data_IF_894302787905
#
_entry.id   IF_894302787905
#
_cell.length_a   1.000
_cell.length_b   1.000
_cell.length_c   1.000
_cell.angle_alpha   90.00
_cell.angle_beta   90.00
_cell.angle_gamma   90.00
#
_symmetry.space_group_name_H-M   'P 1'
#
loop_
_entity.id
_entity.type
_entity.pdbx_description
1 polymer ?
#
# COMPACT_ATOMS: atom_id res chain seq x y z
N UNK A 1 -2.94 7.74 17.11
CA UNK A 1 -2.81 7.10 15.88
C UNK A 1 -1.15 7.28 15.48
N UNK A 2 -0.78 6.36 14.98
CA UNK A 2 0.96 6.53 14.46
C UNK A 2 0.98 7.64 13.20
N UNK A 3 2.04 7.37 13.36
CA UNK A 3 2.35 8.67 12.05
C UNK A 3 2.17 7.84 10.70
N UNK A 4 1.90 9.22 10.02
CA UNK A 4 1.53 8.75 8.46
C UNK A 4 2.77 8.24 7.46
N UNK A 5 4.11 8.28 8.06
CA UNK A 5 4.96 7.23 7.97
C UNK A 5 4.79 5.75 8.23
N UNK A 6 4.01 5.48 8.52
CA UNK A 6 3.43 4.10 8.88
C UNK A 6 2.55 3.48 8.22
N UNK A 7 2.05 4.63 7.50
CA UNK A 7 0.74 4.38 6.37
C UNK A 7 1.16 4.12 5.00
N UNK A 8 1.75 5.88 4.56
CA UNK A 8 2.78 5.33 3.36
C UNK A 8 4.25 4.91 3.31
N UNK A 9 4.60 4.32 2.96
CA UNK A 9 5.61 3.07 2.55
C UNK A 9 6.01 2.92 0.87
N UNK A 10 7.41 3.21 0.81
CA UNK A 10 7.74 2.69 -1.10
C UNK A 10 8.53 1.81 -0.31
N UNK A 11 8.10 0.99 -1.07
CA UNK A 11 8.57 -0.26 -1.01
C UNK A 11 8.16 -1.35 -2.48
N UNK A 12 8.48 -2.55 -2.30
CA UNK A 12 8.47 -3.98 -3.20
C UNK A 12 7.20 -4.43 -3.44
N UNK A 13 5.99 -4.29 -4.49
CA UNK A 13 5.20 -5.18 -4.37
C UNK A 13 5.45 -6.85 -5.04
N UNK A 14 4.66 -7.69 -5.15
CA UNK A 14 2.78 -7.42 -5.29
C UNK A 14 2.26 -7.07 -3.48
N UNK A 15 2.88 -7.51 -2.56
CA UNK A 15 2.14 -7.54 -1.33
C UNK A 15 2.56 -6.70 -0.30
N UNK A 16 2.26 -5.58 0.35
CA UNK A 16 2.99 -5.25 1.59
C UNK A 16 3.17 -6.54 2.47
N UNK A 17 2.33 -7.16 3.17
CA UNK A 17 2.06 -7.83 3.83
C UNK A 17 3.04 -9.46 3.79
N UNK A 18 2.69 -9.81 2.37
CA UNK A 18 3.34 -11.12 1.59
C UNK A 18 4.41 -10.92 1.05
N UNK A 19 5.20 -9.35 0.85
CA UNK A 19 6.19 -9.23 -0.43
C UNK A 19 7.16 -8.39 0.50
N UNK A 20 6.53 -6.80 0.67
CA UNK A 20 7.60 -5.97 1.59
C UNK A 20 8.05 -6.35 2.96
N UNK A 21 7.38 -6.97 3.85
CA UNK A 21 7.28 -7.47 5.16
C UNK A 21 8.33 -8.20 5.19
N UNK A 22 8.24 -9.61 4.44
CA UNK A 22 9.09 -10.70 4.47
C UNK A 22 10.14 -9.84 4.19
N UNK A 23 10.43 -9.26 3.00
CA UNK A 23 12.15 -8.71 1.93
C UNK A 23 12.39 -7.67 3.44
N UNK A 24 11.69 -7.10 4.50
CA UNK A 24 12.33 -6.29 5.19
C UNK A 24 12.81 -7.26 6.57
N UNK A 25 12.40 -8.28 6.82
CA UNK A 25 12.34 -9.16 7.56
C UNK A 25 13.98 -9.64 7.25
N UNK A 26 14.17 -10.20 6.14
CA UNK A 26 15.41 -10.36 5.70
C UNK A 26 16.12 -9.73 5.44
N UNK A 27 16.38 -8.67 5.19
CA UNK A 27 16.98 -7.45 5.63
C UNK A 27 17.36 -7.34 6.74
N UNK A 28 16.72 -7.40 7.77
CA UNK A 28 16.99 -7.23 9.09
C UNK A 28 17.73 -8.33 9.75
N UNK A 29 17.50 -9.47 9.48
CA UNK A 29 17.99 -10.72 9.53
C UNK A 29 19.32 -11.04 8.98
N UNK A 30 19.60 -10.22 7.66
CA UNK A 30 21.16 -10.57 7.46
C UNK A 30 22.11 -9.69 7.67
N UNK A 31 21.15 -8.30 8.25
CA UNK A 31 22.53 -7.50 9.38
C UNK A 31 22.52 -8.28 10.90
N UNK A 32 22.05 -8.67 11.02
CA UNK A 32 22.38 -9.97 12.34
C UNK A 32 23.59 -10.81 11.99
N UNK A 33 23.19 -11.58 11.01
CA UNK A 33 23.90 -13.14 10.98
C UNK A 33 24.61 -12.79 9.20
N UNK A 34 25.43 -11.40 9.58
CA UNK A 34 25.99 -11.56 8.35
C UNK A 34 27.06 -12.07 7.74
N UNK A 35 27.63 -12.84 8.53
CA UNK A 35 28.99 -14.05 8.50
C UNK A 35 28.45 -15.69 8.17
N UNK A 36 27.32 -15.90 8.08
CA UNK A 36 26.30 -17.31 7.74
C UNK A 36 27.14 -17.71 6.72
N UNK A 37 27.24 -19.08 6.55
CA UNK A 37 27.40 -19.74 5.41
C UNK A 37 26.22 -20.30 4.81
N UNK A 38 24.57 -20.11 5.55
CA UNK A 38 23.55 -20.56 4.95
C UNK A 38 22.61 -19.95 5.62
N UNK A 39 21.72 -19.91 5.50
CA UNK A 39 19.93 -19.61 5.33
C UNK A 39 18.94 -20.29 5.31
N UNK A 40 18.26 -20.63 5.90
CA UNK A 40 17.33 -21.14 6.18
C UNK A 40 15.77 -20.47 6.33
N UNK A 41 15.15 -20.36 5.66
CA UNK A 41 13.84 -19.39 5.82
C UNK A 41 12.12 -20.37 5.80
N UNK A 42 11.80 -20.34 6.76
CA UNK A 42 10.58 -21.24 7.13
C UNK A 42 9.19 -20.48 7.09
N UNK A 43 8.59 -20.63 6.07
CA UNK A 43 7.05 -19.36 5.77
C UNK A 43 5.98 -20.25 6.43
N UNK A 44 4.84 -19.79 7.46
CA UNK A 44 4.28 -20.69 8.13
C UNK A 44 2.70 -19.68 7.63
N UNK A 45 1.56 -20.97 7.88
CA UNK A 45 0.12 -20.19 7.56
C UNK A 45 -0.23 -19.27 6.42
N UNK A 46 -0.37 -18.22 6.56
CA UNK A 46 -1.42 -17.40 5.15
C UNK A 46 0.04 -17.26 4.10
N UNK A 47 1.43 -16.77 4.71
CA UNK A 47 2.41 -16.31 4.02
C UNK A 47 2.97 -18.41 3.35
N UNK A 48 2.50 -19.09 3.79
CA UNK A 48 3.50 -20.24 2.99
C UNK A 48 1.89 -20.77 2.06
N UNK A 49 0.31 -20.68 2.49
CA UNK A 49 -0.11 -20.90 1.63
C UNK A 49 -0.39 -19.92 0.57
N UNK A 50 -0.01 -18.75 0.23
CA UNK A 50 -0.18 -17.68 -1.22
C UNK A 50 0.87 -16.95 -0.84
N UNK A 51 2.18 -17.17 -0.96
CA UNK A 51 3.23 -16.64 -1.04
C UNK A 51 4.12 -16.78 -2.10
N UNK A 52 3.83 -17.80 -2.69
CA UNK A 52 4.25 -17.86 -4.22
C UNK A 52 3.44 -16.99 -5.23
N UNK A 53 2.32 -16.89 -5.05
CA UNK A 53 1.67 -15.92 -5.81
C UNK A 53 1.90 -14.45 -5.53
N UNK A 54 2.06 -14.56 -4.16
CA UNK A 54 3.04 -12.97 -3.81
C UNK A 54 4.29 -12.56 -3.99
N UNK A 55 4.93 -13.64 -4.69
CA UNK A 55 6.33 -13.18 -4.83
C UNK A 55 7.41 -13.35 -3.40
N UNK A 56 6.64 -13.78 -2.85
CA UNK A 56 7.33 -13.79 -1.10
C UNK A 56 8.50 -14.33 -1.26
N UNK A 57 8.94 -15.59 -1.76
CA UNK A 57 10.21 -16.28 -1.91
C UNK A 57 11.28 -15.49 -2.61
N UNK A 58 10.54 -14.48 -3.46
CA UNK A 58 11.17 -13.51 -4.52
C UNK A 58 11.90 -12.64 -4.13
N UNK A 59 11.63 -12.56 -3.07
CA UNK A 59 11.78 -11.26 -2.14
C UNK A 59 13.00 -11.60 -1.05
N UNK A 60 12.10 -12.33 -0.41
CA UNK A 60 13.30 -12.76 0.25
C UNK A 60 14.86 -13.44 -0.38
N UNK A 61 14.86 -14.18 -1.17
CA UNK A 61 16.10 -14.37 -1.81
C UNK A 61 16.53 -13.54 -2.36
N UNK A 62 16.07 -12.14 -3.11
CA UNK A 62 17.05 -11.10 -3.37
C UNK A 62 17.68 -10.69 -2.42
N UNK A 63 17.23 -10.89 -0.90
CA UNK A 63 18.25 -10.19 0.06
C UNK A 63 19.33 -11.33 0.45
N UNK A 64 18.87 -12.41 0.77
CA UNK A 64 19.89 -13.15 1.45
C UNK A 64 20.92 -13.87 0.61
N UNK A 65 20.15 -14.59 -0.48
CA UNK A 65 21.27 -15.28 -1.73
C UNK A 65 22.11 -14.57 -2.03
N UNK A 66 22.39 -13.36 -2.28
CA UNK A 66 23.60 -12.78 -2.81
C UNK A 66 24.54 -12.39 -1.37
N UNK A 67 24.11 -13.20 -0.28
CA UNK A 67 25.01 -13.33 1.26
C UNK A 67 25.62 -14.41 1.25
N UNK A 68 24.73 -15.69 1.26
CA UNK A 68 24.69 -16.91 1.41
C UNK A 68 23.63 -18.27 0.62
N UNK A 69 23.58 -18.90 0.90
CA UNK A 69 22.76 -19.83 -0.04
C UNK A 69 21.55 -20.11 1.07
N UNK A 70 20.46 -19.89 0.19
CA UNK A 70 19.07 -20.05 1.01
C UNK A 70 18.13 -21.08 0.80
N UNK A 71 17.81 -21.60 1.37
CA UNK A 71 16.50 -22.89 1.60
C UNK A 71 15.46 -22.08 1.78
N UNK A 72 14.51 -22.15 1.36
CA UNK A 72 12.88 -21.97 1.95
C UNK A 72 11.97 -23.02 1.68
N UNK A 73 11.24 -23.29 3.37
CA UNK A 73 10.23 -24.23 3.41
C UNK A 73 8.86 -23.84 3.77
N UNK A 74 8.11 -24.56 2.94
CA UNK A 74 7.13 -24.11 3.21
C UNK A 74 5.73 -25.05 4.41
N UNK A 75 5.25 -24.02 5.22
CA UNK A 75 4.72 -25.10 6.19
C UNK A 75 2.99 -24.14 6.36
N UNK A 76 2.38 -24.37 5.02
CA UNK A 76 0.46 -23.47 5.12
C UNK A 76 -0.41 -24.74 5.92
N UNK A 77 0.64 -25.71 6.92
CA UNK A 77 -0.64 -26.45 7.91
C UNK A 77 -0.06 -25.83 9.05
N UNK A 78 0.85 -25.23 9.07
CA UNK A 78 1.53 -24.59 10.55
C UNK A 78 0.81 -23.02 10.56
N UNK A 79 -0.13 -22.62 11.55
CA UNK A 79 -0.21 -21.59 11.75
C UNK A 79 0.18 -20.93 13.45
N UNK A 80 1.22 -19.96 13.76
CA UNK A 80 1.96 -19.93 14.81
C UNK A 80 0.82 -18.81 15.34
N UNK A 81 0.64 -19.02 16.86
CA UNK A 81 -0.37 -18.00 17.51
C UNK A 81 -0.02 -17.09 17.71
N UNK A 82 1.26 -16.16 17.32
CA UNK A 82 0.98 -14.33 17.69
C UNK A 82 -0.05 -13.82 15.64
N UNK A 83 0.22 -14.38 14.91
CA UNK A 83 0.18 -13.66 13.84
C UNK A 83 -0.08 -15.12 12.62
N UNK A 84 -0.88 -15.26 11.71
CA UNK A 84 -0.86 -16.06 10.70
C UNK A 84 0.49 -15.80 9.67
N UNK A 85 0.63 -14.72 9.47
CA UNK A 85 1.81 -14.60 8.65
C UNK A 85 3.37 -14.83 9.57
N UNK A 86 3.14 -15.80 9.87
CA UNK A 86 4.97 -16.14 10.33
C UNK A 86 5.79 -16.59 9.50
N UNK A 87 7.14 -16.02 9.90
CA UNK A 87 8.21 -16.34 9.25
C UNK A 87 9.39 -16.63 10.94
N UNK A 88 10.58 -17.68 10.65
CA UNK A 88 11.75 -18.07 10.86
C UNK A 88 12.62 -18.07 10.06
N UNK A 89 13.78 -17.63 10.51
CA UNK A 89 14.81 -17.27 9.85
C UNK A 89 15.99 -17.87 10.60
N UNK A 90 16.56 -19.14 9.95
CA UNK A 90 18.10 -19.66 11.08
C UNK A 90 18.94 -19.55 9.98
N UNK A 91 20.22 -19.01 10.46
CA UNK A 91 21.36 -18.91 10.00
C UNK A 91 22.29 -20.17 10.40
N UNK A 92 23.58 -20.12 9.74
CA UNK A 92 24.37 -21.20 9.92
C UNK A 92 25.44 -21.10 9.30
N UNK A 93 26.80 -21.53 10.25
CA UNK A 93 27.79 -21.84 10.16
C UNK A 93 28.79 -22.75 10.56
N UNK A 94 29.20 -23.32 9.62
CA UNK A 94 29.96 -24.90 9.77
C UNK A 94 28.95 -25.52 10.10
N UNK A 95 27.73 -25.86 9.73
CA UNK A 95 26.45 -26.87 9.77
C UNK A 95 25.82 -26.17 10.98
N UNK A 96 26.16 -25.38 11.82
CA UNK A 96 25.83 -25.35 13.39
C UNK A 96 24.74 -23.85 13.00
N UNK A 97 24.11 -24.03 13.74
CA UNK A 97 22.91 -22.86 13.94
C UNK A 97 23.77 -21.87 14.75
N UNK A 98 23.48 -20.71 14.25
CA UNK A 98 24.51 -19.63 14.67
C UNK A 98 23.52 -18.21 15.48
N UNK A 99 22.48 -18.25 14.67
CA UNK A 99 21.55 -17.16 15.07
C UNK A 99 19.44 -17.74 14.47
N UNK A 100 18.96 -17.51 15.43
CA UNK A 100 17.13 -17.76 14.90
C UNK A 100 16.52 -16.87 15.70
N UNK A 101 15.40 -16.16 14.30
CA UNK A 101 14.86 -15.42 14.53
C UNK A 101 13.30 -15.86 13.94
N UNK A 102 12.14 -15.67 14.97
CA UNK A 102 10.64 -15.35 14.46
C UNK A 102 10.29 -14.04 14.71
N UNK A 103 9.42 -13.90 13.50
CA UNK A 103 8.92 -12.26 13.10
C UNK A 103 7.64 -12.81 12.54
N UNK A 104 6.83 -11.33 12.44
CA UNK A 104 5.38 -11.93 11.89
C UNK A 104 5.21 -10.71 11.05
N UNK A 105 4.65 -10.79 10.29
CA UNK A 105 4.03 -9.41 9.02
C UNK A 105 2.85 -9.21 9.37
N UNK A 106 2.62 -8.36 10.33
CA UNK A 106 1.19 -7.70 10.15
C UNK A 106 0.59 -6.92 9.80
N UNK A 107 1.01 -6.66 8.50
CA UNK A 107 0.15 -5.36 7.60
C UNK A 107 1.02 -3.91 7.07
N UNK A 108 0.55 -3.76 5.98
CA UNK A 108 1.19 -2.49 5.69
C UNK A 108 2.80 -2.74 5.84
N UNK A 109 3.44 -3.68 5.59
CA UNK A 109 4.63 -3.81 5.46
C UNK A 109 5.24 -3.49 6.79
N UNK A 110 4.67 -3.80 7.95
CA UNK A 110 5.10 -3.55 9.00
C UNK A 110 5.92 -5.31 9.71
N UNK A 111 6.62 -4.95 10.68
CA UNK A 111 7.35 -6.26 11.18
C UNK A 111 6.73 -6.45 12.83
N UNK A 112 6.40 -7.45 13.50
CA UNK A 112 5.90 -7.76 14.83
C UNK A 112 6.62 -8.80 15.88
N UNK A 113 6.98 -9.10 16.42
CA UNK A 113 7.48 -10.18 17.74
C UNK A 113 6.75 -9.70 18.68
N UNK A 114 6.82 -10.66 19.95
CA UNK A 114 6.76 -10.46 21.24
C UNK A 114 7.36 -9.44 22.02
N UNK A 115 8.49 -9.29 21.67
CA UNK A 115 9.27 -8.17 22.01
C UNK A 115 8.65 -6.67 21.94
N UNK A 116 8.31 -6.57 20.10
CA UNK A 116 8.23 -5.50 19.70
C UNK A 116 7.02 -5.08 20.10
N UNK A 117 5.88 -6.17 20.55
CA UNK A 117 4.12 -5.85 21.11
C UNK A 117 4.54 -5.41 22.53
N UNK A 118 5.59 -5.35 23.11
CA UNK A 118 5.87 -4.79 23.96
C UNK A 118 6.42 -3.17 24.10
N UNK A 119 6.92 -2.91 23.13
CA UNK A 119 7.59 -1.43 22.63
C UNK A 119 6.52 -1.28 21.61
N UNK A 120 5.28 -1.27 21.40
CA UNK A 120 4.39 -0.64 19.61
C UNK A 120 5.03 0.89 19.59
N UNK A 121 5.09 1.41 18.28
CA UNK A 121 5.32 2.91 17.78
C UNK A 121 4.49 3.78 18.63
N UNK A 122 4.99 5.32 18.50
CA UNK A 122 4.64 6.22 19.68
C UNK A 122 3.16 6.29 18.87
N UNK A 123 2.10 6.34 19.19
CA UNK A 123 0.92 7.43 18.57
C UNK A 123 1.25 8.57 18.84
N UNK A 124 1.25 9.32 17.97
CA UNK A 124 1.46 11.13 17.82
C UNK A 124 0.59 11.73 17.44
N UNK A 125 -1.01 11.06 17.58
CA UNK A 125 -2.27 11.52 17.07
C UNK A 125 -2.71 11.43 18.24
N UNK A 126 -3.62 12.32 18.80
CA UNK A 126 -4.35 12.02 20.21
C UNK A 126 -5.69 11.44 19.69
N UNK A 127 -6.57 12.60 18.55
CA UNK A 127 -7.25 12.08 18.25
C UNK A 127 -7.44 10.71 17.08
N UNK A 128 -8.38 9.60 17.46
CA UNK A 128 -8.32 8.39 16.76
C UNK A 128 -9.99 8.07 15.94
N UNK A 129 -10.78 9.05 16.15
CA UNK A 129 -12.09 9.24 15.32
C UNK A 129 -12.26 10.11 14.40
N UNK A 130 -12.79 9.95 13.12
CA UNK A 130 -12.88 11.36 11.94
C UNK A 130 -13.78 12.20 12.57
N UNK A 131 -14.98 12.21 13.74
CA UNK A 131 -15.83 12.63 14.14
C UNK A 131 -15.10 13.76 15.12
N UNK A 132 -14.11 13.17 15.67
CA UNK A 132 -13.47 14.60 17.00
C UNK A 132 -12.47 15.30 15.76
N UNK A 133 -12.11 14.45 15.11
CA UNK A 133 -10.75 15.92 14.11
C UNK A 133 -11.52 16.92 13.50
N UNK A 134 -13.00 16.47 12.76
CA UNK A 134 -13.89 17.25 12.27
C UNK A 134 -14.46 18.40 13.06
N UNK A 135 -14.70 17.96 14.23
CA UNK A 135 -14.98 18.65 15.47
C UNK A 135 -13.98 20.16 16.18
N UNK A 136 -12.55 19.16 15.70
CA UNK A 136 -11.40 20.37 16.37
C UNK A 136 -11.14 21.18 15.13
N UNK A 137 -11.84 20.64 13.75
CA UNK A 137 -11.10 21.33 12.46
C UNK A 137 -12.27 22.65 12.61
N UNK A 138 -13.31 22.23 12.81
CA UNK A 138 -14.52 22.99 13.05
C UNK A 138 -14.50 24.68 14.22
N UNK A 139 -14.08 23.95 15.05
CA UNK A 139 -13.31 24.61 16.17
C UNK A 139 -12.22 25.71 16.26
N UNK A 140 -11.59 25.24 15.63
CA UNK A 140 -10.18 25.97 15.49
C UNK A 140 -10.11 26.72 14.03
N UNK A 141 -11.16 26.54 13.10
CA UNK A 141 -11.17 26.51 11.65
C UNK A 141 -10.30 26.43 11.00
N UNK A 142 -9.45 25.95 11.11
CA UNK A 142 -8.94 24.61 10.42
C UNK A 142 -9.16 23.35 9.70
N UNK A 143 -7.91 22.87 9.30
CA UNK A 143 -8.48 21.85 7.92
C UNK A 143 -7.69 20.37 8.15
N UNK A 144 -8.10 19.37 7.44
CA UNK A 144 -7.02 18.23 7.49
C UNK A 144 -5.98 17.83 8.18
N UNK A 145 -5.47 19.09 6.58
CA UNK A 145 -4.02 18.85 6.63
C UNK A 145 -2.99 19.52 7.28
N UNK A 146 -3.71 21.01 8.39
CA UNK A 146 -3.61 21.70 9.27
C UNK A 146 -3.17 20.99 10.41
N UNK A 147 -4.02 19.87 10.99
CA UNK A 147 -3.90 18.57 12.29
C UNK A 147 -2.84 17.75 11.53
N UNK A 148 -2.61 17.22 10.21
CA UNK A 148 -1.48 16.21 11.00
C UNK A 148 -0.28 17.03 10.39
N UNK A 149 0.08 18.67 10.38
CA UNK A 149 1.09 19.45 10.27
C UNK A 149 1.50 19.40 12.03
N UNK A 150 0.36 20.04 12.65
CA UNK A 150 0.34 19.73 14.00
C UNK A 150 0.63 18.40 14.83
N UNK A 151 0.35 17.41 14.24
CA UNK A 151 0.63 16.64 14.75
C UNK A 151 1.97 16.00 14.59
N UNK A 152 2.38 15.87 13.42
CA UNK A 152 3.57 15.32 12.68
C UNK A 152 4.73 15.77 12.45
N UNK A 153 4.59 17.54 12.45
CA UNK A 153 5.65 18.81 12.36
C UNK A 153 6.21 18.90 10.87
N UNK A 154 6.67 19.59 11.19
CA UNK A 154 7.35 20.31 9.95
C UNK A 154 8.03 19.08 8.82
N UNK A 155 8.46 18.09 9.25
CA UNK A 155 9.34 17.15 8.26
C UNK A 155 8.36 16.53 7.69
N UNK A 156 7.12 16.31 8.02
CA UNK A 156 6.70 15.82 6.92
C UNK A 156 6.16 15.98 5.76
N UNK A 157 6.58 17.14 5.41
CA UNK A 157 6.48 17.53 4.20
C UNK A 157 7.35 17.35 3.25
N UNK A 158 8.72 17.26 3.51
CA UNK A 158 9.31 16.34 2.43
C UNK A 158 9.67 15.37 2.98
N UNK A 159 8.86 14.45 3.73
CA UNK A 159 9.01 12.89 3.69
C UNK A 159 7.37 12.79 2.33
N UNK A 160 6.41 13.60 2.47
CA UNK A 160 5.42 13.17 1.91
C UNK A 160 5.82 14.06 0.22
N UNK A 161 6.92 14.98 0.06
CA UNK A 161 7.26 14.96 -1.59
C UNK A 161 7.98 14.20 -2.01
N UNK A 162 8.81 13.13 -1.32
CA UNK A 162 9.55 11.72 -1.61
C UNK A 162 8.29 10.38 -1.51
N UNK A 163 7.73 10.79 -1.37
CA UNK A 163 6.19 9.91 -1.09
C UNK A 163 5.76 10.60 -2.89
N UNK A 164 5.16 11.67 -2.99
CA UNK A 164 4.27 12.26 -4.59
C UNK A 164 5.39 12.07 -5.81
N UNK A 165 6.55 11.83 -5.82
CA UNK A 165 7.67 11.93 -6.67
C UNK A 165 7.93 10.29 -6.60
N UNK A 166 7.84 9.11 -5.73
CA UNK A 166 7.81 7.72 -6.21
C UNK A 166 6.65 7.33 -6.73
N UNK A 167 5.26 7.64 -6.34
CA UNK A 167 4.12 7.75 -6.95
C UNK A 167 4.06 8.56 -8.68
N UNK A 168 4.77 9.30 -8.48
CA UNK A 168 4.59 9.79 -10.12
C UNK A 168 5.42 8.71 -11.30
N UNK A 169 6.39 8.10 -10.51
CA UNK A 169 7.80 7.37 -10.77
C UNK A 169 7.19 5.80 -11.24
N UNK A 170 6.36 5.44 -10.39
CA UNK A 170 5.97 4.31 -10.86
C UNK A 170 4.52 4.50 -11.87
N UNK A 171 4.09 5.79 -12.31
CA UNK A 171 2.92 5.76 -12.93
C UNK A 171 3.50 6.02 -14.47
N UNK A 172 4.86 6.50 -14.33
CA UNK A 172 5.44 6.79 -15.67
C UNK A 172 6.22 5.31 -15.97
N UNK A 173 6.25 4.48 -15.28
CA UNK A 173 7.29 3.29 -15.73
C UNK A 173 5.96 2.62 -15.82
N UNK A 174 5.21 2.53 -15.69
CA UNK A 174 3.95 1.61 -15.51
C UNK A 174 3.13 1.95 -17.42
N UNK A 175 3.21 3.36 -17.68
CA UNK A 175 2.46 3.52 -18.70
C UNK A 175 3.49 3.31 -20.30
N UNK A 176 5.02 3.00 -19.48
CA UNK A 176 5.60 2.19 -20.62
C UNK A 176 5.75 1.10 -20.37
N UNK A 177 5.76 0.68 -19.67
CA UNK A 177 5.61 -0.79 -19.16
C UNK A 177 4.68 -1.44 -20.42
N UNK A 178 5.44 -2.87 -21.25
CA UNK A 178 4.12 -4.26 -21.75
C UNK A 178 4.68 -5.03 -21.67
N UNK A 179 3.92 -5.88 -22.41
CA UNK A 179 3.70 -7.35 -22.76
C UNK A 179 3.39 -8.37 -21.41
N UNK A 180 3.00 -9.46 -20.41
CA UNK A 180 2.40 -10.30 -19.83
C UNK A 180 3.19 -9.91 -18.55
N UNK A 181 2.18 -9.97 -17.20
CA UNK A 181 2.36 -9.92 -15.94
C UNK A 181 3.12 -11.11 -15.43
N UNK A 182 4.17 -11.35 -14.53
CA UNK A 182 4.35 -12.48 -14.05
C UNK A 182 3.22 -13.68 -13.76
N UNK A 183 3.52 -14.77 -13.71
CA UNK A 183 2.61 -15.88 -12.75
C UNK A 183 1.84 -16.59 -14.15
N UNK A 184 0.67 -17.83 -13.56
CA UNK A 184 0.05 -18.45 -14.30
C UNK A 184 -1.16 -17.70 -15.09
N UNK A 185 -1.73 -16.65 -14.74
CA UNK A 185 -3.26 -15.70 -15.36
C UNK A 185 -2.50 -15.02 -16.82
N UNK A 186 -1.03 -15.09 -17.29
CA UNK A 186 -0.71 -14.70 -18.35
C UNK A 186 -1.39 -13.33 -19.02
N UNK A 187 -1.65 -12.12 -17.66
CA UNK A 187 -3.06 -11.32 -17.68
C UNK A 187 -1.76 -10.21 -18.56
N UNK A 188 -2.25 -9.54 -19.73
CA UNK A 188 -2.05 -8.36 -20.54
C UNK A 188 -1.73 -7.39 -20.17
N UNK A 189 -0.49 -6.72 -19.72
CA UNK A 189 -0.49 -5.22 -19.30
C UNK A 189 -1.42 -4.61 -20.31
N UNK A 190 -1.92 -3.58 -19.96
CA UNK A 190 -2.84 -2.64 -20.75
C UNK A 190 -3.03 -1.11 -20.40
N UNK A 191 -2.59 -0.67 -19.52
CA UNK A 191 -1.84 0.61 -19.42
C UNK A 191 -1.70 1.99 -20.15
N UNK A 192 -0.91 0.78 -21.02
CA UNK A 192 -0.17 1.98 -22.16
C UNK A 192 -1.29 1.61 -23.34
N UNK A 193 -1.94 0.61 -23.65
CA UNK A 193 -3.13 0.97 -24.88
C UNK A 193 -4.47 1.87 -24.36
N UNK A 194 -4.52 1.83 -22.71
CA UNK A 194 -5.69 2.58 -22.21
C UNK A 194 -5.40 4.14 -22.66
N UNK A 195 -3.72 4.79 -22.53
CA UNK A 195 -3.42 5.62 -22.30
C UNK A 195 -3.64 6.48 -24.08
N UNK A 196 -3.22 5.20 -25.06
CA UNK A 196 -3.07 5.65 -26.37
C UNK A 196 -4.65 5.83 -27.18
N UNK A 197 -5.78 4.81 -26.59
CA UNK A 197 -6.41 5.29 -26.50
C UNK A 197 -7.56 6.24 -26.42
N UNK A 198 -7.45 6.08 -25.36
CA UNK A 198 -7.63 8.28 -24.56
C UNK A 198 -7.61 9.12 -25.51
N UNK A 199 -6.21 8.82 -26.78
CA UNK A 199 -6.44 10.51 -27.27
C UNK A 199 -7.05 9.96 -28.70
N UNK A 200 -7.90 9.10 -28.88
CA UNK A 200 -9.70 9.49 -29.96
C UNK A 200 -10.65 9.30 -28.98
N UNK A 201 -10.55 9.45 -28.18
CA UNK A 201 -11.71 9.86 -27.17
C UNK A 201 -12.08 11.36 -27.16
N UNK A 202 -13.81 11.13 -27.04
CA UNK A 202 -13.98 12.88 -26.61
C UNK A 202 -13.86 12.90 -25.26
N UNK A 203 -13.76 14.19 -24.53
CA UNK A 203 -13.46 14.59 -23.53
C UNK A 203 -13.80 13.92 -22.16
N UNK A 204 -14.99 13.72 -21.92
CA UNK A 204 -15.41 12.93 -20.78
C UNK A 204 -14.38 11.16 -21.26
N UNK A 205 -14.89 11.10 -21.47
CA UNK A 205 -14.40 9.43 -22.20
C UNK A 205 -12.88 9.30 -22.36
N UNK A 206 -12.14 10.41 -22.52
CA UNK A 206 -11.18 10.83 -22.20
C UNK A 206 -10.37 10.88 -21.11
N UNK A 207 -10.90 11.87 -20.26
CA UNK A 207 -10.75 11.68 -19.27
C UNK A 207 -10.24 10.76 -18.06
N UNK A 208 -11.67 9.61 -18.48
CA UNK A 208 -11.78 8.61 -18.02
C UNK A 208 -10.77 7.62 -17.98
N UNK A 209 -10.72 7.72 -19.12
CA UNK A 209 -9.54 6.75 -19.80
C UNK A 209 -8.34 7.18 -19.36
N UNK A 210 -7.45 8.39 -19.22
CA UNK A 210 -6.36 8.66 -18.79
C UNK A 210 -6.66 8.44 -17.17
N UNK A 211 -7.83 8.82 -16.91
CA UNK A 211 -7.68 7.95 -15.21
C UNK A 211 -7.15 6.65 -14.78
N UNK A 212 -8.02 5.50 -15.75
CA UNK A 212 -7.78 4.73 -16.40
C UNK A 212 -6.10 3.95 -16.12
N UNK A 213 -5.85 4.63 -16.86
CA UNK A 213 -4.72 4.06 -17.69
C UNK A 213 -3.34 4.51 -15.84
N UNK A 214 -3.60 5.64 -15.69
CA UNK A 214 -2.58 5.62 -14.49
C UNK A 214 -2.89 4.56 -13.76
N UNK A 215 -4.18 4.51 -13.04
CA UNK A 215 -4.36 3.18 -12.09
C UNK A 215 -4.17 1.99 -12.39
N UNK A 216 -4.05 1.80 -14.00
CA UNK A 216 -3.65 0.27 -14.15
C UNK A 216 -2.16 0.18 -14.58
N UNK A 217 -1.59 1.57 -14.57
CA UNK A 217 -0.07 1.59 -14.80
C UNK A 217 0.72 1.03 -13.33
N UNK A 218 0.10 1.76 -12.47
CA UNK A 218 0.60 1.61 -10.90
C UNK A 218 0.16 0.21 -10.23
N UNK A 219 -1.05 -0.27 -10.37
CA UNK A 219 -1.20 -1.85 -10.27
C UNK A 219 -0.65 -2.89 -11.35
N UNK A 220 -0.41 -2.48 -12.09
CA UNK A 220 0.73 -3.53 -13.14
C UNK A 220 1.93 -3.55 -12.65
N UNK A 221 2.85 -2.00 -12.69
CA UNK A 221 3.11 -2.33 -11.45
C UNK A 221 3.60 -3.11 -10.44
N UNK A 222 2.76 -3.05 -9.60
CA UNK A 222 2.79 -3.23 -8.42
C UNK A 222 2.31 -4.89 -8.48
N UNK A 223 1.82 -5.63 -9.12
CA UNK A 223 1.93 -7.29 -9.78
C UNK A 223 3.01 -7.42 -10.26
N UNK A 224 3.71 -6.88 -10.84
CA UNK A 224 5.23 -7.00 -11.42
C UNK A 224 6.20 -7.28 -10.45
N UNK A 225 6.19 -6.95 -9.33
CA UNK A 225 7.04 -7.01 -8.19
C UNK A 225 7.61 -5.19 -8.49
N UNK A 226 7.12 -4.42 -8.77
CA UNK A 226 8.18 -2.95 -8.87
C UNK A 226 7.50 -2.03 -7.69
N UNK A 227 8.44 -1.30 -7.74
CA UNK A 227 8.00 -0.45 -6.85
C UNK A 227 6.94 0.28 -6.64
N UNK A 228 6.23 0.76 -5.74
CA UNK A 228 5.11 1.11 -4.86
C UNK A 228 4.92 1.82 -3.76
N UNK A 229 4.31 2.78 -3.51
CA UNK A 229 3.96 3.49 -2.47
C UNK A 229 2.56 2.71 -1.65
N UNK A 230 2.77 2.04 -0.70
CA UNK A 230 1.45 2.32 -0.10
C UNK A 230 0.24 2.82 0.39
N UNK A 231 -0.95 2.82 -0.10
CA UNK A 231 -1.97 3.79 -0.19
C UNK A 231 -3.55 3.18 0.25
N UNK A 232 -3.86 2.24 1.55
CA UNK A 232 -2.96 1.96 2.40
C UNK A 232 -2.15 0.98 2.41
N UNK A 233 -2.42 -0.14 1.42
CA UNK A 233 -1.36 -1.37 0.92
C UNK A 233 -0.80 -1.44 -0.55
N UNK A 234 -0.16 -2.31 -0.85
CA UNK A 234 0.32 -2.48 -2.05
C UNK A 234 -1.05 -2.99 -3.05
N UNK A 235 -1.52 -3.78 -2.97
CA UNK A 235 -2.11 -4.43 -3.26
C UNK A 235 -3.26 -2.90 -4.11
N UNK A 236 -3.47 -2.21 -3.28
CA UNK A 236 -4.73 -0.97 -3.31
C UNK A 236 -3.72 0.35 -3.56
N UNK A 237 -2.60 0.72 -3.79
CA UNK A 237 -1.34 1.31 -4.15
C UNK A 237 -1.63 2.22 -5.73
N UNK A 238 -2.66 1.77 -6.36
CA UNK A 238 -2.61 2.60 -7.65
C UNK A 238 -3.71 3.52 -7.73
N UNK A 239 -4.67 3.61 -6.66
CA UNK A 239 -6.18 4.67 -6.61
C UNK A 239 -5.63 5.93 -6.24
N UNK A 240 -4.79 6.09 -5.08
CA UNK A 240 -4.42 7.66 -4.64
C UNK A 240 -3.87 8.38 -5.69
N UNK A 241 -2.43 7.92 -5.95
CA UNK A 241 -1.69 8.21 -7.16
C UNK A 241 -2.42 8.32 -8.51
N UNK A 242 -3.49 7.95 -8.92
CA UNK A 242 -3.78 7.78 -10.36
C UNK A 242 -4.56 9.26 -10.21
N UNK A 243 -6.02 9.31 -8.94
CA UNK A 243 -6.27 10.13 -8.80
C UNK A 243 -5.70 11.69 -8.86
N UNK A 244 -4.92 11.93 -7.99
CA UNK A 244 -4.12 12.82 -7.73
C UNK A 244 -2.63 13.40 -9.27
N UNK A 245 -2.46 12.05 -9.71
CA UNK A 245 -1.53 12.72 -10.89
C UNK A 245 -2.68 13.00 -12.22
N UNK A 246 -4.05 12.89 -12.25
CA UNK A 246 -4.87 12.35 -13.41
C UNK A 246 -5.12 14.12 -12.82
N UNK A 247 -5.43 14.95 -11.53
CA UNK A 247 -5.91 16.23 -11.18
C UNK A 247 -4.46 17.34 -11.58
N UNK A 248 -3.48 16.79 -11.37
CA UNK A 248 -2.22 17.54 -11.99
C UNK A 248 -2.16 18.16 -13.21
N UNK A 249 -2.71 16.82 -13.87
CA UNK A 249 -2.48 17.28 -15.35
C UNK A 249 -3.36 17.64 -16.25
N UNK A 250 -4.71 17.75 -15.30
CA UNK A 250 -5.96 18.21 -15.97
C UNK A 250 -6.19 20.02 -15.62
N UNK A 251 -5.76 20.11 -13.99
CA UNK A 251 -6.28 21.01 -13.01
C UNK A 251 -5.07 22.06 -13.00
N UNK A 252 -3.83 21.82 -13.13
CA UNK A 252 -2.87 21.99 -12.95
C UNK A 252 -2.30 22.79 -11.19
N UNK A 253 -2.71 21.55 -10.19
CA UNK A 253 -2.75 22.22 -9.02
C UNK A 253 -0.86 22.23 -8.77
N UNK A 254 -0.91 22.80 -7.77
CA UNK A 254 0.71 23.36 -7.54
C UNK A 254 1.00 22.55 -6.66
N UNK A 255 2.24 21.89 -6.64
CA UNK A 255 2.89 20.74 -5.43
C UNK A 255 2.59 20.76 -4.33
N UNK A 256 2.37 21.67 -3.72
CA UNK A 256 2.33 22.23 -2.33
C UNK A 256 0.88 21.28 -2.05
N UNK A 257 -0.03 22.21 -2.89
CA UNK A 257 -1.60 21.13 -2.91
C UNK A 257 -1.66 19.73 -2.61
N UNK A 258 -1.04 19.57 -3.75
CA UNK A 258 -1.06 17.87 -3.65
C UNK A 258 -0.24 17.33 -2.64
N UNK A 259 0.46 17.96 -1.92
CA UNK A 259 1.03 17.42 -0.65
C UNK A 259 0.17 17.51 0.74
N UNK A 260 -0.57 18.46 0.56
CA UNK A 260 -1.71 19.29 1.35
C UNK A 260 -2.80 17.96 1.26
N UNK A 261 -3.25 17.21 -0.28
CA UNK A 261 -4.08 16.36 -0.58
C UNK A 261 -3.58 14.64 0.31
N UNK A 262 -2.03 15.03 0.13
CA UNK A 262 -1.84 13.28 0.43
C UNK A 262 -2.00 13.54 1.77
N UNK A 263 -1.59 14.52 2.29
CA UNK A 263 -1.72 14.55 4.12
C UNK A 263 -3.00 14.26 4.80
N UNK A 264 -3.92 14.80 4.28
CA UNK A 264 -5.72 14.75 3.78
C UNK A 264 -5.99 13.01 3.90
N UNK A 265 -5.58 12.76 2.84
CA UNK A 265 -5.98 11.55 2.47
C UNK A 265 -5.40 10.54 3.26
N UNK A 266 -3.91 10.80 3.11
CA UNK A 266 -3.25 9.91 4.84
C UNK A 266 -4.15 10.00 6.24
N UNK A 267 -4.58 11.00 6.42
CA UNK A 267 -5.33 11.28 7.72
C UNK A 267 -6.09 10.30 7.85
N UNK A 268 -7.33 10.13 7.02
CA UNK A 268 -7.93 9.11 6.49
C UNK A 268 -8.00 7.68 6.88
N UNK A 269 -6.95 7.20 5.81
CA UNK A 269 -6.40 6.03 5.79
C UNK A 269 -6.09 5.77 7.10
N UNK A 270 -5.50 6.58 7.97
CA UNK A 270 -5.18 6.34 9.43
C UNK A 270 -6.36 6.13 10.19
N UNK A 271 -6.61 6.82 9.79
CA UNK A 271 -8.39 6.56 11.22
C UNK A 271 -9.10 5.33 10.76
N UNK A 272 -8.93 4.32 9.64
CA UNK A 272 -9.44 3.13 9.42
C UNK A 272 -8.31 2.06 9.41
N UNK A 273 -6.93 2.56 9.67
CA UNK A 273 -5.99 1.40 9.65
C UNK A 273 -5.87 0.73 11.59
N UNK A 274 -6.63 2.72 12.27
CA UNK A 274 -6.70 2.23 13.61
C UNK A 274 -7.44 2.05 14.47
N UNK A 275 -9.24 2.41 13.73
CA UNK A 275 -10.09 1.93 14.05
C UNK A 275 -10.82 0.12 13.83
N UNK A 276 -10.18 -0.32 12.53
CA UNK A 276 -9.92 -1.62 12.09
C UNK A 276 -8.79 -2.24 11.59
N UNK A 277 -8.56 -2.58 10.41
CA UNK A 277 -7.84 -3.29 9.47
C UNK A 277 -7.51 -2.57 8.20
N UNK A 278 -6.56 -2.95 7.67
CA UNK A 278 -6.41 -2.51 6.43
C UNK A 278 -5.85 -3.54 5.59
N UNK A 279 -5.47 -4.83 6.39
CA UNK A 279 -5.24 -6.43 5.56
C UNK A 279 -6.56 -6.66 5.34
N UNK A 280 -6.27 -6.83 4.00
CA UNK A 280 -7.08 -8.01 2.99
C UNK A 280 -7.37 -9.02 3.87
N UNK A 281 -6.67 -9.85 4.32
CA UNK A 281 -7.07 -11.24 4.83
C UNK A 281 -7.97 -10.92 6.22
N UNK A 282 -7.79 -10.10 6.53
CA UNK A 282 -8.85 -9.82 7.78
C UNK A 282 -10.15 -9.08 7.13
N UNK A 283 -10.04 -8.15 6.48
CA UNK A 283 -11.03 -7.14 6.43
C UNK A 283 -11.61 -7.13 4.76
N UNK A 284 -11.40 -8.02 4.09
CA UNK A 284 -11.06 -8.17 2.74
C UNK A 284 -10.83 -6.82 1.90
N UNK A 285 -11.27 -6.82 0.60
CA UNK A 285 -11.01 -5.22 -0.18
C UNK A 285 -11.20 -4.58 0.07
N UNK A 286 -12.94 -4.50 1.04
CA UNK A 286 -13.16 -3.21 1.47
C UNK A 286 -11.99 -2.57 2.39
N UNK A 287 -11.44 -2.88 3.19
CA UNK A 287 -10.34 -1.96 3.79
C UNK A 287 -8.78 -1.89 3.27
N UNK A 288 -8.68 -2.32 1.98
CA UNK A 288 -7.92 -2.33 1.20
C UNK A 288 -8.16 -0.87 0.07
N UNK A 289 -8.78 -1.32 -1.26
CA UNK A 289 -9.33 -0.34 -1.82
C UNK A 289 -10.61 0.46 -1.88
N UNK A 290 -11.28 -0.15 -0.94
CA UNK A 290 -12.32 0.69 -0.22
C UNK A 290 -11.75 1.89 0.39
N UNK A 291 -10.49 1.50 1.50
CA UNK A 291 -9.90 2.92 2.20
C UNK A 291 -9.08 3.70 1.47
N UNK A 292 -8.55 2.56 0.18
CA UNK A 292 -7.57 3.74 -0.83
C UNK A 292 -8.71 4.61 -1.59
N UNK A 293 -10.17 4.50 -1.82
CA UNK A 293 -11.06 4.90 -2.76
C UNK A 293 -11.07 6.10 -1.72
N UNK A 294 -11.51 5.69 -0.40
CA UNK A 294 -11.63 6.93 0.64
C UNK A 294 -10.65 8.14 0.51
N UNK A 295 -9.31 7.35 1.04
CA UNK A 295 -8.38 8.59 0.92
C UNK A 295 -8.21 9.33 -0.46
N UNK A 296 -8.40 8.63 -1.36
CA UNK A 296 -8.18 9.52 -2.89
C UNK A 296 -9.68 10.43 -2.62
N UNK A 297 -10.89 10.18 -2.34
CA UNK A 297 -11.62 10.70 -2.63
C UNK A 297 -11.86 12.07 -1.55
N UNK A 298 -11.63 12.12 -0.05
CA UNK A 298 -10.54 13.39 0.47
C UNK A 298 -9.80 14.25 0.16
N UNK A 299 -9.02 13.51 -0.43
CA UNK A 299 -7.42 13.80 -1.23
C UNK A 299 -8.35 14.85 -2.42
N UNK A 300 -9.10 14.45 -3.27
CA UNK A 300 -9.56 14.90 -4.67
C UNK A 300 -10.66 16.40 -3.87
N UNK A 301 -11.38 16.35 -2.91
CA UNK A 301 -12.11 17.06 -2.39
C UNK A 301 -11.81 18.45 -1.93
N UNK A 302 -10.83 17.54 -1.33
CA UNK A 302 -9.96 19.05 -0.44
C UNK A 302 -9.23 19.91 -1.87
N UNK A 303 -8.65 19.20 -2.94
CA UNK A 303 -8.06 19.95 -4.24
C UNK A 303 -8.95 20.64 -4.35
N UNK A 304 -9.98 20.11 -4.75
CA UNK A 304 -11.54 21.17 -5.47
C UNK A 304 -12.11 22.03 -4.37
N UNK A 305 -11.56 22.29 -3.06
CA UNK A 305 -12.13 23.57 -2.48
C UNK A 305 -13.18 23.09 -1.38
N UNK A 306 -12.98 21.43 -0.96
CA UNK A 306 -14.25 21.39 -0.06
C UNK A 306 -14.09 21.52 0.94
N UNK A 307 -15.02 22.13 2.18
CA UNK A 307 -14.93 22.26 3.63
C UNK A 307 -14.72 21.01 4.49
N UNK A 308 -14.13 21.06 5.32
CA UNK A 308 -14.20 19.80 6.19
C UNK A 308 -15.08 19.11 6.08
N UNK A 309 -16.46 19.25 6.25
CA UNK A 309 -17.84 18.69 6.23
C UNK A 309 -18.05 18.08 4.98
N UNK A 310 -17.49 18.45 3.69
CA UNK A 310 -17.46 17.66 2.48
C UNK A 310 -16.25 16.83 2.42
N UNK A 311 -15.14 17.12 2.71
CA UNK A 311 -13.78 16.18 2.82
C UNK A 311 -14.40 14.88 3.47
N UNK A 312 -15.35 15.17 4.48
CA UNK A 312 -15.33 13.84 5.10
C UNK A 312 -16.58 12.88 4.38
N UNK A 313 -17.33 13.55 4.10
CA UNK A 313 -18.78 12.99 3.41
C UNK A 313 -18.25 12.39 1.86
N UNK A 314 -17.33 13.16 1.19
CA UNK A 314 -16.50 12.36 0.16
C UNK A 314 -15.95 11.26 0.64
N UNK A 315 -14.93 11.12 2.13
CA UNK A 315 -14.54 10.16 2.20
C UNK A 315 -15.39 8.63 2.23
N UNK A 316 -16.33 9.10 3.67
CA UNK A 316 -17.78 7.90 3.46
C UNK A 316 -18.20 7.45 2.52
N UNK A 317 -18.63 8.32 1.08
CA UNK A 317 -19.19 8.01 0.01
C UNK A 317 -18.11 6.99 -0.76
N UNK A 318 -16.86 7.38 -0.87
CA UNK A 318 -15.85 6.40 -0.82
C UNK A 318 -15.66 5.34 -0.68
N UNK A 319 -15.67 5.35 0.54
CA UNK A 319 -15.87 3.51 1.27
C UNK A 319 -16.58 2.75 1.35
N UNK A 320 -18.26 3.55 1.78
CA UNK A 320 -19.47 2.93 1.49
C UNK A 320 -19.58 2.22 0.54
N UNK A 321 -19.11 2.70 -0.82
CA UNK A 321 -19.31 1.99 -2.18
C UNK A 321 -18.34 0.38 -2.19
N UNK A 322 -17.78 0.48 -1.67
CA UNK A 322 -16.82 -0.63 -1.45
C UNK A 322 -17.29 -1.51 -0.42
N UNK A 323 -17.98 -1.76 0.75
CA UNK A 323 -18.58 -2.57 1.32
C UNK A 323 -18.72 -3.84 1.14
N UNK A 324 -18.04 -4.77 1.79
CA UNK A 324 -19.27 -6.04 0.80
C UNK A 324 -18.09 -6.65 -0.03
N UNK A 325 -16.92 -6.09 -0.23
CA UNK A 325 -15.54 -6.27 -0.87
C UNK A 325 -14.80 -7.57 -0.52
N UNK A 326 -15.09 -8.97 -0.88
CA UNK A 326 -13.99 -9.86 -0.26
C UNK A 326 -12.66 -9.70 -0.88
N UNK A 327 -11.87 -10.29 -0.31
CA UNK A 327 -10.15 -10.68 -0.82
C UNK A 327 -9.97 -12.16 -1.19
N UNK A 328 -10.24 -12.54 -2.25
CA UNK A 328 -9.85 -13.83 -3.21
C UNK A 328 -9.61 -13.93 -4.60
N UNK A 329 -8.43 -13.00 -4.63
CA UNK A 329 -7.57 -13.20 -5.80
C UNK A 329 -7.39 -14.56 -6.43
N UNK A 330 -7.93 -14.40 -7.74
CA UNK A 330 -7.53 -15.94 -8.63
C UNK A 330 -6.28 -16.52 -8.81
N UNK A 331 -6.19 -17.67 -8.39
CA UNK A 331 -4.84 -17.94 -8.34
C UNK A 331 -3.58 -17.01 -6.93
N UNK A 332 -4.31 -16.68 -5.97
CA UNK A 332 -3.70 -15.76 -5.24
C UNK A 332 -2.73 -15.00 -5.54
N UNK A 333 -2.98 -14.33 -7.19
CA UNK A 333 -1.88 -13.18 -7.57
C UNK A 333 -2.84 -12.16 -7.78
N UNK A 334 -2.07 -10.83 -7.19
CA UNK A 334 -2.45 -9.87 -7.25
C UNK A 334 -2.97 -9.08 -8.12
N UNK A 335 -3.71 -9.63 -9.34
CA UNK A 335 -3.78 -9.21 -10.52
C UNK A 335 -5.73 -9.19 -10.88
N UNK A 336 -5.92 -10.67 -10.42
CA UNK A 336 -7.65 -10.17 -11.20
C UNK A 336 -8.56 -10.64 -9.72
N UNK A 337 -9.29 -10.34 -9.44
CA UNK A 337 -9.80 -8.77 -9.99
C UNK A 337 -9.00 -7.57 -9.50
N UNK A 338 -7.82 -7.49 -8.71
CA UNK A 338 -6.64 -6.49 -7.80
C UNK A 338 -6.86 -5.24 -8.64
N UNK A 339 -6.59 -5.68 -9.82
CA UNK A 339 -5.71 -4.49 -11.16
C UNK A 339 -7.39 -3.53 -11.84
N UNK A 340 -8.38 -4.16 -11.85
CA UNK A 340 -9.69 -3.48 -12.01
C UNK A 340 -10.18 -2.78 -11.30
N UNK A 341 -10.14 -3.65 -10.29
CA UNK A 341 -10.72 -3.02 -8.49
C UNK A 341 -9.80 -1.26 -8.52
N UNK A 342 -8.58 -1.49 -8.67
CA UNK A 342 -8.03 0.00 -8.36
C UNK A 342 -8.69 1.04 -9.53
N UNK A 343 -8.69 0.94 -10.49
CA UNK A 343 -9.15 1.60 -11.66
C UNK A 343 -10.80 1.97 -11.73
N UNK A 344 -11.66 1.15 -10.94
CA UNK A 344 -12.60 1.57 -10.77
C UNK A 344 -13.04 2.47 -9.73
N UNK A 345 -11.82 1.95 -8.63
CA UNK A 345 -11.83 2.90 -7.50
C UNK A 345 -11.42 4.02 -7.52
N UNK A 346 -10.29 4.45 -7.95
CA UNK A 346 -10.21 5.77 -9.02
C UNK A 346 -11.03 6.73 -9.51
N UNK A 347 -11.89 6.06 -10.08
CA UNK A 347 -13.02 6.89 -10.93
C UNK A 347 -14.18 7.06 -9.56
N UNK A 348 -14.68 5.78 -8.86
CA UNK A 348 -15.10 5.88 -8.05
C UNK A 348 -14.79 7.73 -7.24
N UNK A 349 -13.95 7.28 -6.55
CA UNK A 349 -13.42 8.86 -5.76
C UNK A 349 -13.32 10.05 -6.17
N UNK A 350 -13.07 10.06 -7.35
CA UNK A 350 -13.46 11.06 -8.27
C UNK A 350 -14.66 11.64 -8.69
N UNK A 351 -15.38 10.43 -8.67
CA UNK A 351 -16.97 10.72 -9.02
C UNK A 351 -17.73 11.30 -7.24
N UNK A 352 -17.42 11.21 -6.05
CA UNK A 352 -17.57 11.48 -4.83
C UNK A 352 -17.28 12.74 -4.28
N UNK A 353 -16.90 13.40 -5.41
CA UNK A 353 -16.67 14.53 -5.18
C UNK A 353 -18.02 15.95 -5.89
#
# INVERSE_FOLDING_TARGET
MESLKELYKIGTGPSSSHTMGPKKAAEAFVKRASDADRYKVTLYGSLAATGKGHMTDVAILSVLEPVAPTEIVWRPDISLPFHPNGMRFEAFKAEKPVDEWVIYSVGGGALANEETAKNPPANIYPMTHISEILEWCNREGQTFWEYVEECEGPGIWDYLDEIWTAMCETIVRGLTAEGVLPGGLKVSRKASTYLVKAESYTDSLRSRAKLYAYALATAEENASGGTVVTAPTCGSSAVMPAVLYHLVNTRNFSRLRILRALATGGLFGNVAKTNSSISGAEVGCQGEVGVACAMAAAAACQLFGGTPSQIEYAAEMGLEHHLGLTCDPVCGLVQIPCIERNAIAAARAFDAN
#
